data_IF_201468504940
#
_entry.id   IF_201468504940
#
_cell.length_a   1.000
_cell.length_b   1.000
_cell.length_c   1.000
_cell.angle_alpha   90.00
_cell.angle_beta   90.00
_cell.angle_gamma   90.00
#
_symmetry.space_group_name_H-M   'P 1'
#
loop_
_entity.id
_entity.type
_entity.pdbx_description
1 polymer ?
#
# COMPACT_ATOMS: atom_id res chain seq x y z
N UNK A 1 -15.73 -2.00 -22.44
CA UNK A 1 -15.57 -2.97 -21.60
C UNK A 1 -15.12 -3.05 -19.95
N UNK A 2 -16.04 -3.31 -19.70
CA UNK A 2 -15.30 -2.96 -17.98
C UNK A 2 -13.92 -2.79 -17.53
N UNK A 3 -13.36 -1.80 -17.38
CA UNK A 3 -11.87 -1.68 -16.89
C UNK A 3 -12.18 -2.04 -15.52
N UNK A 4 -12.35 -3.44 -15.30
CA UNK A 4 -11.79 -3.89 -13.52
C UNK A 4 -10.96 -2.81 -13.14
N UNK A 5 -11.52 -1.71 -12.28
CA UNK A 5 -9.74 -1.48 -11.25
C UNK A 5 -9.31 -2.06 -10.50
N UNK A 6 -8.27 -3.14 -11.02
CA UNK A 6 -7.05 -3.51 -10.13
C UNK A 6 -6.63 -3.37 -8.88
N UNK A 7 -6.92 -3.18 -8.17
CA UNK A 7 -6.25 -3.13 -6.80
C UNK A 7 -5.08 -3.69 -6.49
N UNK A 8 -4.14 -3.00 -5.71
CA UNK A 8 -2.78 -3.62 -4.92
C UNK A 8 -2.76 -3.72 -3.70
N UNK A 9 -2.96 -4.25 -3.00
CA UNK A 9 -2.95 -4.33 -1.42
C UNK A 9 -1.55 -4.73 -0.87
N UNK A 10 -1.28 -3.82 -0.08
CA UNK A 10 -0.29 -4.08 0.92
C UNK A 10 -0.82 -4.10 2.40
N UNK A 11 0.07 -5.28 2.89
CA UNK A 11 -0.05 -5.43 4.86
C UNK A 11 1.13 -5.78 5.24
N UNK A 12 1.04 -4.68 5.94
CA UNK A 12 2.22 -3.93 7.07
C UNK A 12 1.79 -4.35 8.36
N UNK A 13 3.18 -4.78 9.34
CA UNK A 13 3.24 -4.83 10.68
C UNK A 13 3.65 -3.84 11.12
N UNK A 14 3.30 -2.84 11.83
CA UNK A 14 3.63 -1.93 12.72
C UNK A 14 3.78 -1.99 14.13
N UNK A 15 4.36 -1.94 15.12
CA UNK A 15 4.75 -1.90 16.04
C UNK A 15 6.20 -2.46 16.79
N UNK A 16 6.46 -2.09 17.84
CA UNK A 16 7.41 -2.71 18.42
C UNK A 16 7.41 -3.88 19.69
N UNK A 17 7.99 -4.61 20.30
CA UNK A 17 7.88 -5.68 21.39
C UNK A 17 7.65 -4.41 22.71
N UNK A 18 8.35 -3.56 22.67
CA UNK A 18 7.47 -2.41 23.78
C UNK A 18 6.36 -1.94 23.65
N UNK A 19 5.50 -2.31 22.86
CA UNK A 19 4.37 -1.33 22.81
C UNK A 19 4.24 -0.55 21.16
N UNK A 20 2.88 -0.61 20.65
CA UNK A 20 2.87 0.44 19.56
C UNK A 20 2.44 1.69 20.33
N UNK A 21 3.19 2.80 19.43
CA UNK A 21 2.61 4.27 19.90
C UNK A 21 1.97 4.53 18.47
N UNK A 22 1.31 5.57 19.25
CA UNK A 22 0.42 5.90 18.11
C UNK A 22 1.05 6.48 16.89
N UNK A 23 2.43 7.17 17.64
CA UNK A 23 3.21 8.02 16.73
C UNK A 23 3.61 6.85 15.85
N UNK A 24 3.77 5.50 15.84
CA UNK A 24 4.58 4.61 14.60
C UNK A 24 3.74 4.50 13.97
N UNK A 25 2.34 4.17 14.39
CA UNK A 25 1.12 4.06 13.62
C UNK A 25 0.82 5.60 12.54
N UNK A 26 1.19 6.60 12.95
CA UNK A 26 0.56 8.06 12.22
C UNK A 26 1.85 7.87 11.18
N UNK A 27 2.96 7.74 11.54
CA UNK A 27 4.16 7.76 10.66
C UNK A 27 4.26 6.67 9.47
N UNK A 28 3.65 5.45 9.77
CA UNK A 28 2.92 4.75 8.86
C UNK A 28 2.37 4.86 8.01
N UNK A 29 1.34 5.57 8.39
CA UNK A 29 -0.05 6.01 7.66
C UNK A 29 0.50 7.27 6.60
N UNK A 30 1.12 8.05 7.05
CA UNK A 30 1.61 9.25 6.31
C UNK A 30 2.42 8.72 5.09
N UNK A 31 3.30 7.32 5.79
CA UNK A 31 4.20 7.15 4.71
C UNK A 31 3.59 6.34 3.19
N UNK A 32 1.77 5.47 4.03
CA UNK A 32 1.51 4.86 2.78
C UNK A 32 0.94 6.03 1.80
N UNK A 33 0.49 7.04 2.84
CA UNK A 33 0.18 8.11 2.00
C UNK A 33 0.86 9.18 0.91
N UNK A 34 1.90 9.25 1.02
CA UNK A 34 2.64 9.46 0.24
C UNK A 34 3.27 8.45 -1.48
N UNK A 35 3.16 7.37 -0.84
CA UNK A 35 3.26 6.28 -1.62
C UNK A 35 2.07 6.16 -2.60
N UNK A 36 1.31 7.17 -2.35
CA UNK A 36 -0.15 7.07 -2.71
C UNK A 36 -1.05 5.49 -2.25
N UNK A 37 -1.06 5.29 -1.29
CA UNK A 37 -1.79 3.95 -0.28
C UNK A 37 -2.62 4.42 0.02
N UNK A 38 -4.00 3.80 0.11
CA UNK A 38 -5.40 3.97 1.17
C UNK A 38 -5.43 2.98 2.09
N UNK A 39 -4.85 3.61 3.23
CA UNK A 39 -5.44 2.29 4.19
C UNK A 39 -6.81 1.94 4.29
N UNK A 40 -7.15 0.79 5.15
CA UNK A 40 -8.16 0.32 4.70
C UNK A 40 -8.99 -0.64 5.65
N UNK A 41 -8.23 -1.10 6.60
CA UNK A 41 -8.03 -2.06 7.78
C UNK A 41 -6.97 -1.69 8.70
N UNK A 42 -7.18 -1.67 9.78
CA UNK A 42 -6.10 -1.76 10.90
C UNK A 42 -6.40 -2.25 12.16
N UNK A 43 -5.88 -3.54 12.71
CA UNK A 43 -6.00 -4.17 13.29
C UNK A 43 -4.91 -4.86 14.09
N UNK A 44 -5.63 -4.83 15.76
CA UNK A 44 -4.28 -5.66 16.70
C UNK A 44 -4.54 -7.24 16.48
N UNK A 45 -3.56 -7.77 16.36
CA UNK A 45 -2.87 -9.23 16.54
C UNK A 45 -3.66 -9.68 17.81
N UNK A 46 -4.33 -10.99 17.91
CA UNK A 46 -4.42 -10.88 19.53
C UNK A 46 -3.27 -12.03 19.90
N UNK A 47 -3.38 -11.30 21.28
CA UNK A 47 -1.66 -11.48 22.10
C UNK A 47 -0.41 -10.67 21.80
N UNK A 48 -0.60 -9.98 20.55
CA UNK A 48 0.38 -9.31 19.77
C UNK A 48 0.59 -7.51 20.41
N UNK A 49 1.42 -7.15 20.87
CA UNK A 49 1.86 -5.83 21.02
C UNK A 49 1.73 -5.06 19.88
N UNK A 50 1.56 -6.31 19.07
CA UNK A 50 1.25 -4.90 17.64
C UNK A 50 0.75 -5.03 16.51
N UNK A 51 0.53 -3.73 15.73
CA UNK A 51 -0.66 -3.60 14.99
C UNK A 51 -0.40 -4.01 13.98
N UNK A 52 -1.25 -4.53 12.81
CA UNK A 52 -0.82 -4.78 11.41
C UNK A 52 -2.16 -3.86 10.84
N UNK A 53 -1.69 -3.35 9.75
CA UNK A 53 -2.35 -2.21 8.95
C UNK A 53 -2.53 -3.03 7.32
N UNK A 54 -3.70 -2.82 6.89
CA UNK A 54 -3.80 -3.22 5.24
C UNK A 54 -4.21 -2.10 4.54
N UNK A 55 -3.63 -1.78 3.68
CA UNK A 55 -3.93 -0.58 2.86
C UNK A 55 -3.74 -1.06 1.15
N UNK A 56 -4.70 -0.41 0.29
CA UNK A 56 -5.22 -0.62 -1.04
C UNK A 56 -4.43 0.13 -2.02
N UNK A 57 -4.05 0.10 -3.13
CA UNK A 57 -4.06 1.62 -3.73
C UNK A 57 -4.74 1.02 -5.62
N UNK A 58 -4.92 1.79 -6.61
CA UNK A 58 -5.58 1.84 -7.55
C UNK A 58 -4.53 1.58 -8.59
N UNK A 59 -4.50 0.58 -9.29
CA UNK A 59 -3.58 -0.33 -10.07
C UNK A 59 -4.19 0.77 -11.39
N UNK A 60 -3.89 2.12 -11.78
CA UNK A 60 -4.67 2.53 -12.95
C UNK A 60 -3.89 2.36 -14.04
N UNK A 61 -4.36 2.16 -15.02
CA UNK A 61 -3.93 2.05 -16.80
C UNK A 61 -2.77 2.26 -16.90
N UNK A 62 -2.43 4.09 -16.28
CA UNK A 62 -1.34 4.34 -16.85
C UNK A 62 -0.02 3.71 -16.33
N UNK A 63 -0.03 3.16 -15.60
CA UNK A 63 1.23 2.19 -14.88
C UNK A 63 1.46 0.87 -16.12
N UNK A 64 0.53 0.52 -16.85
CA UNK A 64 0.73 -0.43 -18.00
C UNK A 64 1.02 0.21 -19.51
N UNK A 65 0.68 1.07 -19.44
CA UNK A 65 1.09 2.27 -20.75
C UNK A 65 2.65 2.62 -21.03
N UNK A 66 3.46 2.63 -19.51
CA UNK A 66 4.26 2.99 -19.52
C UNK A 66 5.42 1.49 -19.65
N UNK A 67 4.68 0.46 -19.62
CA UNK A 67 5.58 -0.73 -19.61
C UNK A 67 5.29 -1.19 -20.69
N UNK A 68 4.42 -1.32 -21.76
CA UNK A 68 3.96 -1.42 -22.94
C UNK A 68 4.99 -0.38 -24.36
N UNK A 69 5.56 0.50 -24.22
CA UNK A 69 6.46 1.03 -25.21
C UNK A 69 7.82 -0.31 -24.79
N UNK A 70 7.33 -0.83 -26.15
CA UNK A 70 8.68 -1.43 -26.63
C UNK A 70 9.51 -0.41 -27.78
N UNK A 71 11.03 -0.89 -27.28
CA UNK A 71 11.50 0.49 -27.72
C UNK A 71 11.38 0.65 -29.05
N UNK A 72 11.80 2.31 -29.06
CA UNK A 72 11.83 2.66 -30.72
C UNK A 72 12.90 1.75 -31.41
N UNK A 73 12.72 1.47 -32.01
CA UNK A 73 13.15 0.77 -33.57
C UNK A 73 12.38 1.81 -34.48
N UNK A 74 13.84 2.84 -34.63
CA UNK A 74 13.86 3.69 -36.01
C UNK A 74 14.70 2.95 -36.85
N UNK A 75 14.55 3.35 -37.97
CA UNK A 75 15.11 1.98 -39.32
C UNK A 75 17.15 2.69 -39.38
#
# INVERSE_FOLDING_TARGET
MAETAAWEYRVLTVGRWTGTQDEDLEAALNELGEQGWEAVNVFHREGSPKLTLVAKRPLTPGARRRRSMPGEITP
#
